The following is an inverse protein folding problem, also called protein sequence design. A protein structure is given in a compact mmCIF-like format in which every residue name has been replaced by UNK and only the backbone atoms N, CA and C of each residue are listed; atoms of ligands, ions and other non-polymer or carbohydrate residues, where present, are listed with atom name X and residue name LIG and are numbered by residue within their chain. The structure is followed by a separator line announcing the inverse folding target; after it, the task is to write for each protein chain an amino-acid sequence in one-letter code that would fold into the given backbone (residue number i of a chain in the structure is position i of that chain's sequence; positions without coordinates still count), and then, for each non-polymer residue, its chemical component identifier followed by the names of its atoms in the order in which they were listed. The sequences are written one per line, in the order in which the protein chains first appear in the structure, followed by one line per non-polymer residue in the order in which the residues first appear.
data_IF_608293245161
#
_entry.id   IF_608293245161
#
_cell.length_a   1.000
_cell.length_b   1.000
_cell.length_c   1.000
_cell.angle_alpha   90.00
_cell.angle_beta   90.00
_cell.angle_gamma   90.00
#
_symmetry.space_group_name_H-M   'P 1'
#
loop_
_entity.id
_entity.type
_entity.pdbx_description
1 polymer ?
#
# COMPACT_ATOMS: atom_id res chain seq x y z
N UNK A 1 -19.20 -14.66 -1.54
CA UNK A 1 -17.80 -13.52 -0.73
C UNK A 1 -17.51 -12.93 -2.05
N UNK A 2 -17.66 -13.50 -3.54
CA UNK A 2 -17.25 -12.67 -4.58
C UNK A 2 -17.45 -11.01 -4.99
N UNK A 3 -18.91 -10.91 -4.70
CA UNK A 3 -19.33 -9.35 -5.19
C UNK A 3 -19.02 -8.65 -3.86
N UNK A 4 -18.02 -8.42 -3.09
CA UNK A 4 -17.82 -7.22 -1.91
C UNK A 4 -16.68 -6.76 -2.30
N UNK A 5 -16.69 -5.58 -2.10
CA UNK A 5 -15.59 -4.77 -2.14
C UNK A 5 -15.35 -4.21 -0.75
N UNK A 6 -13.26 -4.68 -0.85
CA UNK A 6 -12.43 -4.60 0.47
C UNK A 6 -11.12 -3.51 0.28
N UNK A 7 -10.85 -3.18 1.14
CA UNK A 7 -9.41 -2.23 1.78
C UNK A 7 -8.86 -3.16 2.17
N UNK A 8 -7.59 -3.08 2.17
CA UNK A 8 -5.86 -3.90 2.46
C UNK A 8 -4.79 -2.95 2.40
N UNK A 9 -4.50 -2.99 4.26
CA UNK A 9 -3.51 -2.70 4.60
C UNK A 9 -2.02 -3.73 4.43
N UNK A 10 -0.69 -3.42 4.34
CA UNK A 10 -0.63 -4.14 4.40
C UNK A 10 1.68 -3.94 4.74
N UNK A 11 1.42 -4.03 6.01
CA UNK A 11 2.57 -3.09 6.46
C UNK A 11 3.46 -4.35 6.51
N UNK A 12 5.18 -3.75 5.97
CA UNK A 12 6.42 -3.91 6.12
C UNK A 12 7.64 -3.28 6.46
N UNK A 13 8.42 -3.67 6.90
CA UNK A 13 9.88 -2.75 6.81
C UNK A 13 11.09 -3.30 6.20
N UNK A 14 12.20 -3.44 6.17
CA UNK A 14 13.30 -3.92 5.20
C UNK A 14 13.80 -3.09 3.97
N UNK A 15 12.68 -2.45 3.29
CA UNK A 15 13.17 -1.42 2.22
C UNK A 15 12.52 -0.01 2.64
N UNK A 16 12.78 1.03 1.53
CA UNK A 16 12.09 2.25 1.57
C UNK A 16 10.65 2.67 1.06
N UNK A 17 9.72 3.34 1.52
CA UNK A 17 8.60 3.88 0.27
C UNK A 17 9.36 3.81 -0.68
N UNK A 18 10.25 4.95 -1.09
CA UNK A 18 10.50 5.33 -2.69
C UNK A 18 10.76 4.18 -3.30
N UNK A 19 11.70 2.83 -2.67
CA UNK A 19 12.02 1.48 -3.13
C UNK A 19 10.63 0.74 -3.38
N UNK A 20 9.60 0.47 -2.41
CA UNK A 20 8.55 0.19 -2.86
C UNK A 20 7.03 0.58 -3.77
N UNK A 21 7.49 2.09 -3.54
CA UNK A 21 6.49 2.71 -4.62
C UNK A 21 7.30 2.68 -6.15
N UNK A 22 8.38 2.64 -6.24
CA UNK A 22 8.97 2.43 -7.62
C UNK A 22 8.90 0.31 -8.45
N UNK A 23 8.58 -0.63 -6.95
CA UNK A 23 8.16 -1.87 -7.08
C UNK A 23 6.72 -1.81 -8.15
N UNK A 24 5.72 -1.13 -7.61
CA UNK A 24 4.35 -1.30 -7.39
C UNK A 24 4.29 -0.34 -8.77
N UNK A 25 4.69 0.84 -8.93
CA UNK A 25 4.91 1.36 -10.17
C UNK A 25 5.24 0.38 -11.37
N UNK A 26 6.73 -0.16 -11.14
CA UNK A 26 6.80 -0.60 -12.39
C UNK A 26 5.79 -2.02 -12.79
N UNK A 27 5.30 -2.62 -11.68
CA UNK A 27 4.17 -3.83 -11.76
C UNK A 27 3.07 -3.12 -12.62
N UNK A 28 2.47 -1.90 -12.32
CA UNK A 28 1.55 -1.37 -12.84
C UNK A 28 2.09 -0.66 -14.61
N UNK A 29 3.39 -0.72 -14.48
CA UNK A 29 3.58 0.06 -16.00
C UNK A 29 3.46 1.84 -15.81
N UNK A 30 3.19 2.30 -14.62
CA UNK A 30 2.70 3.82 -14.39
C UNK A 30 4.60 4.19 -13.58
N UNK A 31 4.17 5.80 -13.20
CA UNK A 31 5.45 6.24 -12.53
C UNK A 31 4.31 6.49 -10.62
N UNK A 32 5.27 6.52 -10.23
CA UNK A 32 5.51 6.74 -8.65
C UNK A 32 5.29 8.24 -8.14
N UNK A 33 4.41 9.05 -7.68
CA UNK A 33 4.07 10.36 -7.46
C UNK A 33 4.59 10.52 -5.96
N UNK A 34 6.10 11.44 -5.24
CA UNK A 34 6.06 11.63 -4.08
C UNK A 34 4.94 13.01 -3.42
N UNK A 35 4.09 12.13 -2.52
CA UNK A 35 3.27 13.15 -2.45
C UNK A 35 3.59 14.02 -1.18
N UNK A 36 4.18 13.35 0.18
CA UNK A 36 4.46 14.09 1.25
C UNK A 36 3.67 13.70 2.26
N UNK A 37 3.68 15.10 2.85
CA UNK A 37 2.50 15.34 4.25
C UNK A 37 3.14 14.60 5.70
N UNK A 38 2.25 14.57 6.71
CA UNK A 38 2.17 13.96 8.13
C UNK A 38 3.05 12.39 7.52
N UNK A 39 2.62 11.47 6.68
CA UNK A 39 2.86 10.02 6.38
C UNK A 39 3.67 9.98 5.51
N UNK A 40 4.97 10.82 4.76
CA UNK A 40 5.73 11.43 3.63
C UNK A 40 5.30 10.16 2.46
N UNK A 41 3.91 10.46 1.97
CA UNK A 41 3.17 9.11 0.95
C UNK A 41 3.89 9.29 -0.42
N UNK A 42 3.28 8.04 -1.02
CA UNK A 42 3.79 7.96 -2.60
C UNK A 42 2.12 7.84 -3.10
N UNK A 43 2.22 7.89 -4.01
CA UNK A 43 0.77 7.57 -4.97
C UNK A 43 1.06 6.97 -6.25
N UNK A 44 0.58 5.59 -6.69
CA UNK A 44 0.57 4.72 -7.86
C UNK A 44 -0.38 4.74 -8.14
N UNK A 45 -0.81 5.06 -9.46
CA UNK A 45 -2.03 4.96 -10.10
C UNK A 45 -2.11 3.30 -11.16
N UNK A 46 -2.80 2.49 -10.34
CA UNK A 46 -3.24 1.17 -11.59
C UNK A 46 -3.89 1.58 -13.06
N UNK A 47 -3.97 0.53 -14.36
CA UNK A 47 -4.32 0.72 -15.26
C UNK A 47 -5.93 0.70 -15.15
N UNK A 48 -6.70 0.70 -14.32
CA UNK A 48 -8.16 1.63 -13.72
C UNK A 48 -8.05 2.88 -13.67
N UNK A 49 -6.97 3.66 -12.96
CA UNK A 49 -6.99 5.10 -12.44
C UNK A 49 -7.43 4.78 -11.32
N UNK A 50 -7.12 3.95 -9.87
CA UNK A 50 -7.55 3.72 -8.81
C UNK A 50 -5.90 3.92 -7.95
N UNK A 51 -5.96 4.72 -6.73
CA UNK A 51 -4.55 5.23 -6.39
C UNK A 51 -4.04 3.99 -5.61
N UNK A 52 -3.13 3.60 -5.13
CA UNK A 52 -2.30 2.95 -4.32
C UNK A 52 -1.25 3.52 -3.60
N UNK A 53 -1.58 3.56 -2.30
CA UNK A 53 -0.41 4.79 -1.61
C UNK A 53 0.71 3.93 -0.70
N UNK A 54 1.81 4.09 -0.78
CA UNK A 54 2.61 3.86 -0.01
C UNK A 54 2.95 5.03 1.06
N UNK A 55 3.13 4.94 2.02
CA UNK A 55 2.73 5.58 3.66
C UNK A 55 3.72 5.08 4.66
N UNK A 56 4.02 6.00 5.55
CA UNK A 56 4.77 5.97 6.47
C UNK A 56 4.12 5.60 7.48
N UNK A 57 3.99 4.51 8.18
CA UNK A 57 3.26 3.58 9.50
C UNK A 57 4.40 3.76 11.05
N UNK A 58 4.08 4.39 11.81
CA UNK A 58 5.02 4.93 12.91
C UNK A 58 4.96 3.41 13.77
N UNK A 59 3.68 2.88 13.82
CA UNK A 59 4.07 2.03 14.69
C UNK A 59 4.83 0.31 14.15
N UNK A 60 5.13 0.52 12.86
CA UNK A 60 6.15 -0.69 12.74
C UNK A 60 7.73 -0.26 13.28
N UNK A 61 8.11 -1.43 14.24
CA UNK A 61 9.18 -1.51 14.70
C UNK A 61 10.25 -1.61 12.92
N UNK A 62 11.70 -0.65 12.90
CA UNK A 62 12.18 -0.76 11.94
C UNK A 62 13.27 -1.57 12.54
N UNK A 63 13.37 -2.46 11.37
CA UNK A 63 14.72 -3.91 11.22
C UNK A 63 15.76 -3.02 10.68
N UNK A 64 15.39 -2.85 9.01
CA UNK A 64 15.77 -2.21 8.10
C UNK A 64 15.45 -1.57 7.20
N UNK A 65 16.16 -0.35 6.46
CA UNK A 65 15.00 0.62 5.53
C UNK A 65 13.83 1.28 6.38
N UNK A 66 12.70 1.71 6.13
CA UNK A 66 11.95 2.34 6.87
C UNK A 66 10.55 1.47 7.37
N UNK A 67 9.67 2.38 8.19
CA UNK A 67 8.43 1.97 8.41
C UNK A 67 7.20 2.43 7.40
N UNK A 68 6.99 1.16 6.46
CA UNK A 68 6.02 1.10 5.26
C UNK A 68 4.96 0.59 5.42
N UNK A 69 3.85 1.02 4.73
CA UNK A 69 2.48 0.20 4.67
C UNK A 69 1.97 0.80 3.25
N UNK A 70 1.65 -0.41 2.91
CA UNK A 70 0.80 -0.18 1.23
C UNK A 70 -0.76 -0.32 1.50
N UNK A 71 -1.71 0.82 1.58
CA UNK A 71 -2.61 1.06 1.25
C UNK A 71 -3.05 0.74 0.14
N UNK A 72 -4.69 -0.33 -0.28
CA UNK A 72 -4.99 0.03 -1.61
C UNK A 72 -6.08 0.66 -1.92
N UNK A 73 -6.48 1.15 -2.96
CA UNK A 73 -7.74 1.61 -3.55
C UNK A 73 -9.00 0.74 -2.68
N UNK A 74 -10.11 0.74 -3.31
CA UNK A 74 -11.48 -0.16 -2.87
C UNK A 74 -10.85 -1.10 -4.17
N UNK A 75 -10.54 -2.20 -3.42
CA UNK A 75 -10.55 -3.56 -3.89
C UNK A 75 -12.19 -4.37 -4.20
N UNK A 76 -11.75 -5.26 -5.72
CA UNK A 76 -12.81 -6.38 -5.61
C UNK A 76 -12.01 -7.75 -5.61
N UNK A 77 -12.88 -8.78 -5.99
CA UNK A 77 -12.50 -10.09 -5.52
C UNK A 77 -11.42 -10.39 -6.48
N UNK A 78 -11.30 -10.12 -7.91
CA UNK A 78 -10.37 -10.16 -8.89
C UNK A 78 -9.26 -8.92 -8.57
N UNK A 79 -9.09 -8.12 -7.31
CA UNK A 79 -7.59 -7.48 -7.69
C UNK A 79 -6.74 -8.54 -6.16
N UNK A 80 -7.61 -9.59 -5.67
CA UNK A 80 -6.84 -10.55 -4.77
C UNK A 80 -5.31 -11.36 -5.27
N UNK A 81 -5.51 -11.18 -6.99
CA UNK A 81 -4.00 -11.62 -7.43
C UNK A 81 -2.79 -10.49 -7.58
N UNK A 82 -3.49 -9.44 -7.69
CA UNK A 82 -2.77 -8.09 -7.95
C UNK A 82 -2.16 -7.75 -6.70
N UNK A 83 -2.94 -7.99 -5.67
CA UNK A 83 -2.25 -8.31 -4.12
C UNK A 83 -1.33 -9.25 -4.33
N UNK A 84 -1.49 -10.33 -4.37
CA UNK A 84 -0.88 -11.41 -4.28
C UNK A 84 1.06 -11.16 -5.14
N UNK A 85 0.64 -10.60 -6.03
CA UNK A 85 1.94 -10.63 -6.94
C UNK A 85 2.57 -9.21 -6.52
N UNK A 86 2.36 -8.04 -5.71
CA UNK A 86 2.96 -7.32 -5.49
C UNK A 86 3.54 -7.31 -3.98
N UNK A 87 2.83 -8.45 -3.31
CA UNK A 87 3.30 -9.02 -2.19
C UNK A 87 4.91 -9.81 -2.60
N UNK A 88 4.80 -10.34 -3.67
CA UNK A 88 5.70 -11.39 -4.14
C UNK A 88 6.52 -10.54 -4.22
N UNK A 89 6.75 -9.32 -5.44
CA UNK A 89 8.09 -8.62 -5.79
C UNK A 89 8.37 -7.74 -4.66
N UNK A 90 7.46 -7.35 -3.72
CA UNK A 90 7.86 -6.20 -2.48
C UNK A 90 8.95 -7.49 -1.24
N UNK A 91 8.89 -8.87 -1.37
CA UNK A 91 9.22 -9.45 -0.59
C UNK A 91 10.52 -9.55 -1.69
N UNK A 92 10.54 -9.82 -3.01
CA UNK A 92 11.83 -9.92 -3.86
C UNK A 92 12.42 -8.52 -3.67
N UNK A 93 12.09 -7.69 -3.58
CA UNK A 93 12.46 -6.41 -3.71
C UNK A 93 13.37 -6.49 -2.39
N UNK A 94 13.45 -6.69 -0.78
CA UNK A 94 13.68 -7.00 0.08
C UNK A 94 13.02 -7.13 1.23
N UNK A 95 11.60 -6.65 0.76
CA UNK A 95 10.60 -5.93 2.17
C UNK A 95 10.37 -7.79 2.99
N UNK A 96 10.26 -7.15 4.04
CA UNK A 96 10.48 -8.43 5.73
C UNK A 96 8.98 -7.45 6.07
N UNK A 97 8.39 -8.42 7.27
CA UNK A 97 7.56 -8.43 8.39
C UNK A 97 8.48 -8.84 9.43
N UNK A 98 7.83 -8.43 10.50
CA UNK A 98 7.96 -8.22 12.08
C UNK A 98 6.55 -8.66 12.75
N UNK A 99 7.21 -8.56 14.03
CA UNK A 99 5.78 -9.12 15.20
C UNK A 99 5.23 -7.84 15.03
N UNK A 100 5.54 -6.00 14.86
CA UNK A 100 5.27 -4.92 14.71
C UNK A 100 4.36 -4.93 13.41
N UNK A 101 4.36 -6.04 12.68
CA UNK A 101 3.95 -6.13 11.13
C UNK A 101 2.58 -6.60 11.43
N UNK A 102 1.41 -5.80 10.78
CA UNK A 102 0.21 -6.79 10.40
C UNK A 102 -0.38 -6.49 8.71
N UNK A 103 -1.71 -7.71 8.71
CA UNK A 103 -2.59 -6.89 7.34
C UNK A 103 -3.94 -6.50 7.92
N UNK A 104 -4.25 -5.41 7.77
CA UNK A 104 -5.63 -4.85 7.88
C UNK A 104 -6.41 -5.33 7.00
N UNK A 105 -7.85 -5.97 6.57
CA UNK A 105 -8.96 -6.06 5.96
C UNK A 105 -10.16 -5.11 6.46
N UNK A 106 -10.98 -4.27 5.53
CA UNK A 106 -12.04 -4.03 5.97
C UNK A 106 -12.61 -3.64 4.69
N UNK A 107 -14.08 -4.48 5.33
CA UNK A 107 -15.38 -4.07 4.36
C UNK A 107 -15.40 -2.62 4.54
N UNK A 108 -16.06 -2.26 2.98
CA UNK A 108 -16.04 -0.60 2.82
C UNK A 108 -16.76 -0.01 3.28
N UNK A 109 -17.14 0.09 4.62
CA UNK A 109 -18.03 1.06 5.68
C UNK A 109 -16.66 1.42 6.77
N UNK A 110 -15.99 0.76 7.10
CA UNK A 110 -14.62 1.35 8.09
C UNK A 110 -13.66 2.06 7.41
N UNK A 111 -13.06 2.19 6.57
CA UNK A 111 -12.24 2.52 6.04
C UNK A 111 -12.57 4.27 5.94
N UNK A 112 -13.71 4.95 6.00
CA UNK A 112 -13.77 6.53 6.30
C UNK A 112 -13.01 7.40 7.30
N UNK A 113 -12.04 6.77 7.66
CA UNK A 113 -10.97 7.97 8.74
C UNK A 113 -10.13 7.97 8.44
N UNK A 114 -10.25 8.93 7.05
CA UNK A 114 -8.88 10.38 6.82
C UNK A 114 -9.27 10.55 5.55
N UNK A 115 -10.08 11.48 5.13
CA UNK A 115 -9.89 12.05 4.16
C UNK A 115 -8.55 12.69 3.99
N UNK A 116 -8.15 12.15 3.07
CA UNK A 116 -6.15 12.63 2.84
C UNK A 116 -6.50 13.67 1.88
N UNK A 117 -7.34 14.48 1.37
CA UNK A 117 -7.61 15.94 0.60
C UNK A 117 -8.98 16.21 0.92
N UNK A 118 -9.14 17.32 1.59
CA UNK A 118 -10.14 17.96 1.35
C UNK A 118 -11.07 17.96 -0.05
N UNK A 119 -12.11 17.89 -0.31
CA UNK A 119 -12.99 18.23 -1.13
C UNK A 119 -12.79 19.54 -1.29
N UNK A 120 -12.97 20.19 -2.68
CA UNK A 120 -12.77 21.41 -3.15
C UNK A 120 -13.05 22.87 -2.17
#
# INVERSE_FOLDING_TARGET
MKTQSFGIEIEFTGITRAKAAKVISEYFGATAAHIGGGYDAYAVEDGEGRTWKIVRDASIAIERGEQVELVSPICRYEDIETIQELVRKLRAAGARSNSSCGIHYAKKYVMLSNPIFPAV
#
